data_IF_335699074452
#
_entry.id   IF_335699074452
#
_cell.length_a   1.000
_cell.length_b   1.000
_cell.length_c   1.000
_cell.angle_alpha   90.00
_cell.angle_beta   90.00
_cell.angle_gamma   90.00
#
_symmetry.space_group_name_H-M   'P 1'
#
loop_
_entity.id
_entity.type
_entity.pdbx_description
1 polymer ?
#
# COMPACT_ATOMS: atom_id res chain seq x y z
N UNK A 1 5.58 -12.44 -24.68
CA UNK A 1 6.10 -12.40 -23.33
C UNK A 1 4.76 -12.35 -22.87
N UNK A 2 3.80 -13.19 -22.17
CA UNK A 2 2.84 -13.11 -21.21
C UNK A 2 3.39 -12.70 -19.92
N UNK A 3 2.40 -11.42 -19.49
CA UNK A 3 3.17 -10.37 -18.08
C UNK A 3 2.66 -11.32 -17.29
N UNK A 4 3.50 -12.12 -15.83
CA UNK A 4 3.53 -12.84 -14.85
C UNK A 4 2.22 -12.54 -14.09
N UNK A 5 2.28 -10.85 -13.89
CA UNK A 5 1.08 -10.28 -13.59
C UNK A 5 -0.27 -9.67 -13.68
N UNK A 6 -1.28 -9.38 -13.53
CA UNK A 6 -2.69 -8.70 -14.16
C UNK A 6 -2.33 -7.06 -13.37
N UNK A 7 -2.84 -6.51 -13.98
CA UNK A 7 -3.20 -4.77 -13.97
C UNK A 7 -3.04 -4.74 -12.57
N UNK A 8 -4.24 -5.14 -11.77
CA UNK A 8 -4.77 -5.46 -10.43
C UNK A 8 -3.78 -6.32 -9.48
N UNK A 9 -2.83 -6.66 -9.70
CA UNK A 9 -1.67 -7.55 -8.89
C UNK A 9 -0.73 -6.51 -9.04
N UNK A 10 -0.57 -5.50 -9.89
CA UNK A 10 0.82 -4.68 -9.87
C UNK A 10 0.51 -3.35 -8.71
N UNK A 11 1.50 -2.80 -7.98
CA UNK A 11 1.53 -1.48 -6.81
C UNK A 11 1.82 -0.71 -7.83
N UNK A 12 1.25 0.65 -7.59
CA UNK A 12 1.32 1.89 -8.07
C UNK A 12 3.12 2.25 -7.78
N UNK A 13 3.90 3.01 -8.20
CA UNK A 13 4.94 3.32 -7.97
C UNK A 13 5.15 4.21 -7.40
N UNK A 14 4.30 5.65 -7.23
CA UNK A 14 3.58 6.49 -6.37
C UNK A 14 3.97 5.94 -4.86
N UNK A 15 3.54 4.59 -4.77
CA UNK A 15 2.89 3.81 -3.35
C UNK A 15 4.60 4.10 -2.72
N UNK A 16 5.65 3.88 -3.28
CA UNK A 16 6.85 3.67 -2.94
C UNK A 16 7.10 4.68 -1.95
N UNK A 17 6.83 5.74 -2.15
CA UNK A 17 6.93 7.26 -1.27
C UNK A 17 6.16 7.40 -0.01
N UNK A 18 5.31 6.87 0.10
CA UNK A 18 4.12 5.91 1.01
C UNK A 18 4.92 4.83 2.08
N UNK A 19 5.30 3.87 1.64
CA UNK A 19 6.29 2.59 2.26
C UNK A 19 7.54 3.36 2.80
N UNK A 20 8.51 4.52 2.30
CA UNK A 20 9.69 5.52 2.83
C UNK A 20 9.04 6.12 4.08
N UNK A 21 7.88 6.93 3.86
CA UNK A 21 7.30 7.65 5.23
C UNK A 21 6.79 6.33 6.81
N UNK A 22 6.25 5.72 5.52
CA UNK A 22 5.64 4.72 6.80
C UNK A 22 5.08 3.43 6.24
N UNK A 23 6.10 1.87 6.53
CA UNK A 23 5.95 0.99 5.80
C UNK A 23 4.63 -0.04 6.36
N UNK A 24 3.95 0.98 7.79
CA UNK A 24 3.01 -0.01 8.32
C UNK A 24 1.67 0.56 7.60
N UNK A 25 1.46 1.95 7.11
CA UNK A 25 0.56 2.79 6.41
C UNK A 25 0.47 1.95 4.92
N UNK A 26 1.65 2.02 4.35
CA UNK A 26 1.70 1.02 3.07
C UNK A 26 1.16 -0.30 3.19
N UNK A 27 1.80 -1.05 4.08
CA UNK A 27 1.25 -2.68 4.12
C UNK A 27 -0.44 -2.62 4.64
N UNK A 28 -1.00 -1.86 5.09
CA UNK A 28 -2.33 -1.46 5.61
C UNK A 28 -3.07 -1.33 4.15
N UNK A 29 -2.80 -0.50 3.58
CA UNK A 29 -3.13 0.34 2.14
C UNK A 29 -2.86 -0.67 0.84
N UNK A 30 -1.85 -1.10 0.75
CA UNK A 30 -1.76 -1.85 -0.21
C UNK A 30 -1.56 -3.44 -0.33
N UNK A 31 -1.35 -3.79 0.54
CA UNK A 31 -1.47 -5.79 0.85
C UNK A 31 -2.44 -5.99 1.58
N UNK A 32 -2.72 -5.11 2.86
CA UNK A 32 -4.24 -6.39 3.62
C UNK A 32 -5.12 -5.39 3.17
N UNK A 33 -5.04 -4.05 2.80
CA UNK A 33 -6.41 -3.42 2.24
C UNK A 33 -7.50 -3.01 3.48
N UNK A 34 -6.63 -2.93 4.29
CA UNK A 34 -7.57 -2.78 5.49
C UNK A 34 -7.33 -1.31 6.27
N UNK A 35 -7.12 -0.56 5.58
CA UNK A 35 -6.64 0.87 5.98
C UNK A 35 -8.01 1.38 6.29
N UNK A 36 -8.21 2.36 7.21
CA UNK A 36 -9.24 3.08 7.84
C UNK A 36 -8.69 4.33 8.67
N UNK A 37 -9.48 5.63 8.04
CA UNK A 37 -9.06 6.50 8.76
C UNK A 37 -10.24 6.84 10.14
N UNK A 38 -8.92 5.96 10.75
CA UNK A 38 -9.28 5.73 12.93
C UNK A 38 -8.16 6.43 13.44
N UNK A 39 -8.32 6.66 14.77
CA UNK A 39 -7.32 6.87 15.67
C UNK A 39 -6.16 6.57 15.59
N UNK A 40 -5.70 5.32 15.88
CA UNK A 40 -4.32 4.24 15.14
C UNK A 40 -3.83 4.63 14.08
N UNK A 41 -4.51 5.15 13.19
CA UNK A 41 -4.04 5.42 11.99
C UNK A 41 -3.36 6.88 11.86
N UNK A 42 -4.39 8.28 12.48
CA UNK A 42 -3.58 9.07 12.62
C UNK A 42 -2.64 9.39 13.55
N UNK A 43 -2.52 8.61 14.76
CA UNK A 43 -1.00 8.63 15.47
C UNK A 43 0.18 8.37 15.11
N UNK A 44 -0.18 7.43 14.19
CA UNK A 44 0.99 6.29 13.08
C UNK A 44 2.00 5.48 13.91
#
# INVERSE_FOLDING_TARGET
MKSEYTADELLPLSGIQHFYFCRRQWALIHVERQWQENLFTAEG
#
